data_IF_315090446365
#
_entry.id   IF_315090446365
#
_cell.length_a   1.000
_cell.length_b   1.000
_cell.length_c   1.000
_cell.angle_alpha   90.00
_cell.angle_beta   90.00
_cell.angle_gamma   90.00
#
_symmetry.space_group_name_H-M   'P 1'
#
loop_
_entity.id
_entity.type
_entity.pdbx_description
1 polymer ?
#
# COMPACT_ATOMS: atom_id res chain seq x y z
N UNK A 1 21.63 6.11 2.79
CA UNK A 1 21.63 7.16 2.23
C UNK A 1 20.47 8.09 1.94
N UNK A 2 19.05 7.59 1.66
CA UNK A 2 18.15 8.23 1.30
C UNK A 2 17.38 8.71 2.26
N UNK A 3 17.44 7.94 3.45
CA UNK A 3 16.47 8.69 4.48
C UNK A 3 17.34 10.20 5.06
N UNK A 4 18.32 9.75 5.25
CA UNK A 4 19.43 11.17 5.49
C UNK A 4 19.53 12.49 4.92
N UNK A 5 19.00 11.72 3.56
CA UNK A 5 19.18 13.37 2.53
C UNK A 5 17.43 13.46 2.01
N UNK A 6 16.23 13.02 2.67
CA UNK A 6 15.25 13.27 3.02
C UNK A 6 14.71 14.19 3.99
N UNK A 7 15.58 13.81 5.50
CA UNK A 7 15.65 14.45 6.70
C UNK A 7 16.42 15.86 6.91
N UNK A 8 17.68 15.76 5.97
CA UNK A 8 18.13 17.07 5.95
C UNK A 8 18.39 17.13 4.64
N UNK A 9 17.72 17.84 3.57
CA UNK A 9 17.70 18.28 2.20
C UNK A 9 19.34 18.60 1.49
N UNK A 10 19.47 20.03 2.51
CA UNK A 10 20.86 20.66 2.90
C UNK A 10 22.30 19.83 2.36
N UNK A 11 22.24 18.65 3.09
CA UNK A 11 23.56 18.36 2.92
C UNK A 11 23.45 17.50 1.85
N UNK A 12 22.91 17.33 0.38
CA UNK A 12 22.95 16.73 -0.84
C UNK A 12 24.24 16.89 -1.45
N UNK A 13 24.51 18.47 -0.94
CA UNK A 13 25.26 19.27 -1.67
C UNK A 13 27.30 18.12 -1.07
N UNK A 14 26.91 17.52 0.11
CA UNK A 14 28.12 16.89 0.61
C UNK A 14 28.15 15.42 0.26
N UNK A 15 26.78 15.29 -0.06
CA UNK A 15 26.32 13.31 -0.32
C UNK A 15 27.41 12.64 -0.74
N UNK A 16 28.68 12.81 -1.01
CA UNK A 16 29.65 12.15 -1.09
C UNK A 16 30.23 11.78 0.36
N UNK A 17 30.76 12.80 1.02
CA UNK A 17 31.23 12.54 2.40
C UNK A 17 30.20 12.30 3.34
N UNK A 18 29.10 12.64 3.41
CA UNK A 18 28.10 11.82 4.53
C UNK A 18 27.97 10.19 3.59
N UNK A 19 28.16 9.89 2.66
CA UNK A 19 28.24 8.19 2.39
C UNK A 19 28.99 7.27 3.29
N UNK A 20 30.25 8.18 2.98
CA UNK A 20 31.68 7.84 3.92
C UNK A 20 31.31 7.48 5.48
N UNK A 21 30.57 8.76 6.12
CA UNK A 21 30.63 8.51 7.45
C UNK A 21 29.40 7.48 7.50
N UNK A 22 28.35 7.51 7.35
CA UNK A 22 27.31 6.52 6.86
C UNK A 22 27.61 5.37 6.81
N UNK A 23 28.98 4.43 6.04
CA UNK A 23 29.42 3.31 5.64
C UNK A 23 30.71 2.94 6.61
N UNK A 24 30.98 3.88 7.29
CA UNK A 24 32.22 3.89 8.46
C UNK A 24 30.92 3.29 10.18
N UNK A 25 30.42 4.12 9.89
CA UNK A 25 28.86 4.11 11.27
C UNK A 25 27.98 2.60 10.68
N UNK A 26 27.82 2.05 9.62
CA UNK A 26 27.80 0.76 9.15
C UNK A 26 28.21 -0.14 9.79
N UNK A 27 29.84 0.00 9.17
CA UNK A 27 30.72 -0.88 9.21
C UNK A 27 30.85 -1.53 11.28
N UNK A 28 31.22 -0.29 12.02
CA UNK A 28 31.06 -0.38 12.93
C UNK A 28 30.07 -1.04 13.83
N UNK A 29 28.42 -0.77 13.23
CA UNK A 29 27.44 -1.73 13.96
C UNK A 29 27.58 -3.11 13.42
N UNK A 30 27.74 -3.59 12.70
CA UNK A 30 28.17 -4.83 11.82
C UNK A 30 28.97 -5.37 12.97
N UNK A 31 30.03 -4.95 13.39
CA UNK A 31 31.14 -5.27 14.45
C UNK A 31 30.41 -5.62 15.57
N UNK A 32 29.68 -5.14 16.07
CA UNK A 32 28.65 -5.41 16.91
C UNK A 32 28.46 -6.47 17.89
N UNK A 33 28.56 -6.88 19.10
CA UNK A 33 27.67 -8.19 19.21
C UNK A 33 26.74 -7.74 19.32
N UNK A 34 25.63 -8.74 19.56
CA UNK A 34 24.14 -9.00 20.34
C UNK A 34 23.78 -8.68 21.64
N UNK A 35 24.30 -8.03 22.63
CA UNK A 35 24.27 -7.49 23.62
C UNK A 35 24.49 -6.19 23.65
N UNK A 36 25.27 -5.46 22.68
CA UNK A 36 25.94 -4.17 22.96
C UNK A 36 25.11 -3.60 21.44
N UNK A 37 24.16 -4.43 20.65
CA UNK A 37 22.81 -4.09 19.38
C UNK A 37 22.38 -3.82 20.21
N UNK A 38 21.72 -4.75 21.39
CA UNK A 38 20.43 -4.29 22.00
C UNK A 38 20.68 -2.71 23.12
N UNK A 39 21.56 -3.00 23.75
CA UNK A 39 21.84 -1.97 24.37
C UNK A 39 21.89 -0.33 23.92
N UNK A 40 22.26 -0.37 22.50
CA UNK A 40 22.11 0.52 21.22
C UNK A 40 21.08 0.86 20.79
N UNK A 41 19.85 -0.01 20.94
CA UNK A 41 18.84 -0.10 20.57
C UNK A 41 17.82 0.97 21.56
N UNK A 42 18.06 -0.01 22.39
CA UNK A 42 17.10 0.67 23.99
C UNK A 42 17.68 2.41 24.25
N UNK A 43 18.93 2.72 23.89
CA UNK A 43 19.26 3.57 24.09
C UNK A 43 18.77 4.79 23.01
N UNK A 44 18.89 4.41 22.00
CA UNK A 44 17.71 5.57 20.65
C UNK A 44 16.14 4.99 20.72
N UNK A 45 15.82 4.44 21.23
CA UNK A 45 14.17 3.53 21.18
C UNK A 45 13.20 4.67 21.03
N UNK A 46 13.08 5.56 22.00
CA UNK A 46 11.91 6.58 21.81
C UNK A 46 12.30 7.55 21.22
N UNK A 47 13.46 7.83 20.51
CA UNK A 47 13.74 8.32 19.05
C UNK A 47 13.37 7.88 17.58
N UNK A 48 13.32 6.34 17.99
CA UNK A 48 12.61 5.63 16.82
C UNK A 48 11.23 5.12 16.94
N UNK A 49 10.86 5.20 17.91
CA UNK A 49 9.80 4.80 18.58
C UNK A 49 8.02 6.66 18.09
N UNK A 50 8.76 7.45 18.96
CA UNK A 50 8.39 8.60 18.58
C UNK A 50 8.18 9.14 16.74
N UNK A 51 9.21 8.77 16.04
CA UNK A 51 9.25 8.71 14.57
C UNK A 51 8.58 8.14 13.52
N UNK A 52 7.88 6.90 14.06
CA UNK A 52 6.58 6.48 13.85
C UNK A 52 5.20 6.98 13.66
N UNK A 53 5.22 7.93 14.71
CA UNK A 53 4.00 8.37 14.85
C UNK A 53 4.02 9.35 13.64
N UNK A 54 5.31 10.29 12.99
CA UNK A 54 4.93 10.94 12.01
C UNK A 54 4.41 10.45 11.02
N UNK A 55 4.57 9.47 10.41
CA UNK A 55 4.63 8.62 9.47
C UNK A 55 3.12 9.54 8.58
N UNK A 56 3.68 10.08 7.49
CA UNK A 56 2.66 11.42 7.46
C UNK A 56 1.18 11.53 7.31
N UNK A 57 0.43 11.92 7.30
CA UNK A 57 -1.27 12.13 7.86
C UNK A 57 -1.65 11.18 6.31
N UNK A 58 -2.18 10.12 7.34
CA UNK A 58 -3.28 9.08 6.38
C UNK A 58 -3.76 9.80 5.55
N UNK A 59 -3.07 9.32 3.87
CA UNK A 59 -3.58 9.99 2.46
C UNK A 59 -5.23 9.54 2.73
N UNK A 60 -5.92 10.12 3.15
CA UNK A 60 -7.18 9.93 2.76
C UNK A 60 -7.78 9.90 1.48
N UNK A 61 -8.71 9.04 0.87
CA UNK A 61 -9.05 9.28 -0.55
C UNK A 61 -9.73 10.73 -0.05
N UNK A 62 -9.83 11.36 -1.75
CA UNK A 62 -10.58 12.37 -2.08
C UNK A 62 -11.99 11.86 -1.68
N UNK A 63 -12.64 13.22 -1.24
CA UNK A 63 -14.38 12.93 -1.55
C UNK A 63 -14.75 13.05 -2.76
N UNK A 64 -15.63 12.09 -3.18
CA UNK A 64 -16.71 11.78 -3.93
C UNK A 64 -17.55 13.30 -4.49
N UNK A 65 -17.53 14.07 -5.61
CA UNK A 65 -18.41 15.25 -5.81
C UNK A 65 -19.84 14.78 -5.87
N UNK A 66 -21.13 15.68 -4.61
CA UNK A 66 -22.00 15.51 -5.09
C UNK A 66 -22.89 13.77 -4.28
N UNK A 67 -21.52 13.40 -3.30
CA UNK A 67 -21.96 12.04 -2.89
C UNK A 67 -22.79 12.16 -1.33
N UNK A 68 -23.87 11.20 -1.16
CA UNK A 68 -24.53 11.67 0.01
C UNK A 68 -24.42 10.31 0.34
N UNK A 69 -24.21 9.96 2.19
CA UNK A 69 -24.42 9.09 2.92
C UNK A 69 -25.65 8.36 2.47
N UNK A 70 -25.03 6.55 2.23
CA UNK A 70 -26.30 5.44 2.40
C UNK A 70 -26.44 5.75 0.82
N UNK A 71 -26.11 6.58 -0.18
CA UNK A 71 -26.48 6.51 -1.82
C UNK A 71 -25.31 6.16 -2.47
N UNK A 72 -23.70 6.16 -2.07
CA UNK A 72 -22.84 5.89 -3.50
C UNK A 72 -22.92 4.29 -3.68
N UNK A 73 -22.94 4.14 -4.63
CA UNK A 73 -22.86 2.76 -5.33
C UNK A 73 -22.05 2.34 -6.37
N UNK A 74 -20.92 1.42 -5.73
CA UNK A 74 -19.69 1.07 -6.67
C UNK A 74 -19.68 0.00 -7.07
N UNK A 75 -18.55 -0.40 -8.21
CA UNK A 75 -18.53 -1.76 -8.53
C UNK A 75 -17.17 -2.53 -8.75
N UNK A 76 -17.42 -3.71 -8.62
CA UNK A 76 -15.59 -4.20 -9.45
C UNK A 76 -16.55 -5.25 -10.61
N UNK A 77 -15.63 -4.36 -11.55
CA UNK A 77 -15.89 -4.99 -12.80
C UNK A 77 -15.47 -6.13 -13.66
N UNK A 78 -15.17 -7.07 -13.16
CA UNK A 78 -14.07 -8.17 -14.38
C UNK A 78 -14.41 -9.14 -15.19
N UNK A 79 -13.68 -9.44 -16.56
CA UNK A 79 -14.12 -10.10 -17.38
C UNK A 79 -13.36 -11.37 -17.22
N UNK A 80 -14.29 -12.66 -16.67
CA UNK A 80 -13.90 -13.49 -16.53
C UNK A 80 -13.68 -14.80 -17.08
N UNK A 81 -12.32 -14.05 -18.22
CA UNK A 81 -11.47 -14.39 -19.18
C UNK A 81 -10.54 -14.77 -18.50
N UNK A 82 -9.95 -14.49 -17.48
CA UNK A 82 -8.15 -14.53 -17.05
C UNK A 82 -8.34 -14.71 -15.14
N UNK A 83 -7.37 -14.83 -15.02
CA UNK A 83 -6.98 -14.58 -13.39
C UNK A 83 -6.74 -13.58 -13.05
N UNK A 84 -7.71 -12.94 -11.61
CA UNK A 84 -7.18 -11.77 -10.60
C UNK A 84 -5.90 -11.29 -10.82
N UNK A 85 -5.55 -9.94 -10.89
CA UNK A 85 -4.35 -9.47 -10.69
C UNK A 85 -4.00 -7.94 -9.96
N UNK A 86 -2.58 -8.11 -9.90
CA UNK A 86 -2.55 -6.62 -8.67
C UNK A 86 -3.92 -5.37 -9.33
N UNK A 87 -3.07 -5.32 -10.79
CA UNK A 87 -4.02 -3.68 -11.20
C UNK A 87 -5.97 -4.27 -10.76
N UNK A 88 -6.24 -5.07 -10.62
CA UNK A 88 -8.11 -5.41 -10.90
C UNK A 88 -7.85 -4.95 -9.16
N UNK A 89 -7.16 -5.62 -8.55
CA UNK A 89 -6.64 -5.80 -6.85
C UNK A 89 -6.72 -4.23 -6.46
N UNK A 90 -6.00 -3.12 -6.92
CA UNK A 90 -6.29 -1.84 -6.92
C UNK A 90 -7.42 -0.88 -7.17
N UNK A 91 -7.89 -1.06 -8.05
CA UNK A 91 -9.05 -0.89 -8.45
C UNK A 91 -10.26 -0.73 -7.83
N UNK A 92 -10.78 -2.27 -7.50
CA UNK A 92 -11.56 -2.75 -6.85
C UNK A 92 -11.50 -2.45 -4.99
N UNK A 93 -10.32 -2.26 -4.65
CA UNK A 93 -10.13 -1.88 -3.34
C UNK A 93 -10.54 -0.54 -2.80
N UNK A 94 -10.01 0.33 -3.90
CA UNK A 94 -10.63 1.71 -3.92
C UNK A 94 -11.98 2.04 -3.92
N UNK A 95 -12.20 1.20 -5.02
CA UNK A 95 -14.25 1.33 -4.90
C UNK A 95 -14.96 0.87 -4.51
N UNK A 96 -14.39 -0.04 -3.34
CA UNK A 96 -15.04 -1.02 -2.09
C UNK A 96 -14.87 0.20 -0.79
N UNK A 97 -13.54 1.11 -0.22
CA UNK A 97 -13.19 1.75 0.14
C UNK A 97 -14.22 3.10 0.06
N UNK A 98 -14.54 3.54 -0.94
CA UNK A 98 -15.82 4.69 -1.26
C UNK A 98 -17.20 4.00 -0.74
N UNK A 99 -17.29 2.73 -0.74
CA UNK A 99 -18.80 2.20 -0.74
C UNK A 99 -18.42 2.69 0.82
N UNK A 100 -17.59 1.94 1.46
CA UNK A 100 -17.49 1.98 3.11
C UNK A 100 -17.62 3.58 3.70
N UNK A 101 -16.67 3.97 3.05
CA UNK A 101 -16.53 5.39 3.61
C UNK A 101 -17.88 6.49 3.55
N UNK A 102 -19.06 5.54 2.09
CA UNK A 102 -19.97 6.70 2.31
C UNK A 102 -21.41 5.70 2.57
N UNK A 103 -20.99 4.67 3.41
CA UNK A 103 -22.00 4.00 3.63
C UNK A 103 -22.95 3.35 2.69
N UNK A 104 -22.03 3.41 1.59
CA UNK A 104 -22.90 2.64 0.24
C UNK A 104 -23.15 1.11 -0.23
N UNK A 105 -22.79 0.95 -0.73
CA UNK A 105 -23.24 -0.64 -1.79
C UNK A 105 -21.97 -0.93 -2.40
N UNK A 106 -21.17 -1.72 -2.39
CA UNK A 106 -20.36 -2.37 -3.84
C UNK A 106 -21.06 -3.71 -4.57
N UNK A 107 -21.02 -3.78 -5.36
CA UNK A 107 -21.10 -4.50 -6.26
C UNK A 107 -20.23 -5.92 -6.88
N UNK A 108 -20.12 -6.57 -7.47
CA UNK A 108 -19.43 -7.80 -7.98
C UNK A 108 -20.55 -7.85 -9.49
N UNK A 109 -19.81 -7.32 -10.66
CA UNK A 109 -20.62 -7.41 -11.66
C UNK A 109 -19.77 -8.13 -13.01
N UNK A 110 -20.03 -9.09 -13.29
CA UNK A 110 -19.06 -9.71 -14.25
C UNK A 110 -18.97 -9.28 -15.72
N UNK A 111 -18.14 -9.18 -16.26
CA UNK A 111 -18.45 -8.07 -17.83
C UNK A 111 -18.40 -9.35 -18.86
N UNK A 112 -19.29 -9.94 -19.07
CA UNK A 112 -19.34 -11.54 -19.89
C UNK A 112 -19.76 -11.39 -21.18
N UNK A 113 -19.97 -10.63 -21.58
CA UNK A 113 -20.89 -10.00 -22.81
C UNK A 113 -20.01 -10.25 -24.31
N UNK A 114 -19.20 -10.60 -24.41
CA UNK A 114 -17.98 -10.53 -25.74
C UNK A 114 -17.59 -12.00 -25.69
N UNK A 115 -17.80 -12.86 -26.35
CA UNK A 115 -17.66 -13.91 -26.29
C UNK A 115 -16.49 -14.31 -27.47
N UNK A 116 -16.19 -13.69 -27.86
CA UNK A 116 -15.27 -13.34 -29.49
C UNK A 116 -13.70 -12.96 -28.85
N UNK A 117 -13.64 -11.77 -28.24
CA UNK A 117 -12.44 -11.32 -27.72
C UNK A 117 -11.98 -11.73 -26.63
N UNK A 118 -13.48 -11.49 -25.35
CA UNK A 118 -12.81 -11.67 -24.52
C UNK A 118 -13.58 -13.63 -23.71
N UNK A 119 -13.52 -14.06 -24.33
CA UNK A 119 -14.49 -15.35 -23.83
C UNK A 119 -14.22 -15.43 -22.52
N UNK A 120 -15.33 -15.71 -22.21
CA UNK A 120 -15.83 -16.19 -20.44
C UNK A 120 -15.44 -17.39 -19.75
N UNK A 121 -14.64 -17.79 -19.18
CA UNK A 121 -14.46 -19.28 -18.69
C UNK A 121 -14.85 -19.81 -17.12
N UNK A 122 -15.77 -20.51 -16.84
CA UNK A 122 -16.69 -21.03 -15.40
C UNK A 122 -15.65 -20.91 -14.75
N UNK A 123 -14.38 -21.69 -14.92
CA UNK A 123 -12.98 -21.35 -14.00
C UNK A 123 -12.62 -20.05 -12.94
N UNK A 124 -12.73 -19.29 -13.99
CA UNK A 124 -12.54 -17.83 -13.55
C UNK A 124 -13.20 -16.64 -12.71
N UNK A 125 -14.50 -17.26 -12.78
CA UNK A 125 -15.84 -16.93 -11.85
C UNK A 125 -15.63 -17.50 -10.23
N UNK A 126 -14.98 -18.41 -10.36
CA UNK A 126 -14.76 -19.08 -8.92
C UNK A 126 -13.44 -18.41 -8.45
N UNK A 127 -12.38 -18.54 -8.98
CA UNK A 127 -11.31 -17.84 -8.74
C UNK A 127 -12.09 -16.03 -8.61
N UNK A 128 -11.89 -15.36 -9.33
CA UNK A 128 -12.19 -13.87 -8.76
C UNK A 128 -13.20 -13.91 -7.60
N UNK A 129 -14.27 -14.59 -7.08
CA UNK A 129 -14.81 -14.54 -6.12
C UNK A 129 -13.96 -15.06 -4.89
N UNK A 130 -12.95 -16.04 -5.11
CA UNK A 130 -11.95 -16.42 -3.78
C UNK A 130 -11.26 -15.40 -3.72
N UNK A 131 -10.59 -15.05 -4.44
CA UNK A 131 -9.38 -13.66 -4.76
C UNK A 131 -10.16 -12.58 -4.02
N UNK A 132 -11.24 -11.95 -4.47
CA UNK A 132 -12.40 -10.96 -4.01
C UNK A 132 -12.43 -11.06 -2.57
N UNK A 133 -13.03 -12.24 -1.80
CA UNK A 133 -13.22 -12.70 -1.01
C UNK A 133 -11.89 -12.59 -0.04
N UNK A 134 -10.61 -13.24 -0.42
CA UNK A 134 -9.32 -13.03 0.13
C UNK A 134 -9.00 -11.82 0.25
N UNK A 135 -9.35 -10.62 -0.33
CA UNK A 135 -8.99 -9.63 -0.45
C UNK A 135 -9.69 -8.63 0.47
N UNK A 136 -10.92 -9.21 1.33
CA UNK A 136 -12.12 -8.73 2.19
C UNK A 136 -12.83 -7.53 1.45
N UNK A 137 -12.93 -7.80 0.35
CA UNK A 137 -13.93 -7.07 -0.87
C UNK A 137 -15.26 -7.65 -0.41
#
# INVERSE_FOLDING_TARGET
MGKVMAELPELKREAKEIAKIVEEIVNEINTLKKKELRALFEKYREEIETRKKEEGETKKLPSLPNAEMGKVVTRAAPNPNGPFHIGNARAYILSHEYARIYNGKFILRFEDTDPKIKRPEPIFYEWIKEDMKWLGL
#
